data_IF_824020139240
#
_entry.id   IF_824020139240
#
_cell.length_a   1.000
_cell.length_b   1.000
_cell.length_c   1.000
_cell.angle_alpha   90.00
_cell.angle_beta   90.00
_cell.angle_gamma   90.00
#
_symmetry.space_group_name_H-M   'P 1'
#
loop_
_entity.id
_entity.type
_entity.pdbx_description
1 polymer ?
#
# COMPACT_ATOMS: atom_id res chain seq x y z
N UNK A 1 12.51 -2.41 14.95
CA UNK A 1 12.73 -2.89 16.18
C UNK A 1 14.16 -3.87 15.83
N UNK A 2 14.24 -5.02 14.47
CA UNK A 2 15.47 -6.19 14.19
C UNK A 2 16.60 -5.00 13.75
N UNK A 3 16.32 -3.93 13.13
CA UNK A 3 17.39 -3.04 12.83
C UNK A 3 17.78 -1.98 13.34
N UNK A 4 17.15 -1.39 14.47
CA UNK A 4 17.59 -0.55 15.10
C UNK A 4 18.21 -1.36 16.56
N UNK A 5 18.10 -2.66 16.70
CA UNK A 5 18.33 -3.60 17.78
C UNK A 5 19.71 -4.19 17.58
N UNK A 6 20.08 -4.48 15.84
CA UNK A 6 21.21 -4.77 15.34
C UNK A 6 22.22 -3.58 15.45
N UNK A 7 21.72 -2.40 15.64
CA UNK A 7 22.74 -1.24 15.06
C UNK A 7 23.05 -0.45 17.16
N UNK A 8 21.84 -1.51 17.65
CA UNK A 8 22.77 -1.05 19.02
C UNK A 8 23.45 -2.41 20.17
N UNK A 9 22.77 -3.28 19.63
CA UNK A 9 23.40 -4.67 20.06
C UNK A 9 25.06 -4.61 19.56
N UNK A 10 25.34 -3.50 18.74
CA UNK A 10 27.11 -3.61 18.32
C UNK A 10 28.11 -3.14 19.48
N UNK A 11 27.47 -2.69 20.44
CA UNK A 11 28.00 -2.18 21.57
C UNK A 11 27.73 -2.60 23.32
N UNK A 12 27.49 -4.47 23.01
CA UNK A 12 28.10 -4.48 24.81
C UNK A 12 26.44 -5.39 24.72
N UNK A 13 26.70 -6.51 25.58
CA UNK A 13 25.49 -7.68 25.97
C UNK A 13 24.22 -7.26 26.89
N UNK A 14 24.19 -6.04 27.03
CA UNK A 14 23.41 -5.74 28.30
C UNK A 14 21.79 -5.84 27.07
N UNK A 15 20.79 -6.10 28.53
CA UNK A 15 19.63 -5.72 28.12
C UNK A 15 19.26 -4.12 27.62
N UNK A 16 18.28 -4.36 26.51
CA UNK A 16 18.41 -3.05 25.85
C UNK A 16 17.25 -1.92 26.88
N UNK A 17 17.99 -0.57 27.01
CA UNK A 17 17.59 0.70 28.21
C UNK A 17 16.76 1.10 27.09
N UNK A 18 15.78 1.83 27.47
CA UNK A 18 14.95 2.84 26.83
C UNK A 18 15.55 3.75 26.37
N UNK A 19 16.43 4.47 27.21
CA UNK A 19 17.12 5.90 27.07
C UNK A 19 18.62 5.57 26.31
N UNK A 20 18.84 4.72 26.23
CA UNK A 20 19.81 4.14 25.43
C UNK A 20 19.28 4.04 23.76
N UNK A 21 18.37 3.81 23.76
CA UNK A 21 17.57 4.01 22.17
C UNK A 21 17.54 5.23 21.98
N UNK A 22 16.62 6.40 22.71
CA UNK A 22 16.72 7.33 22.67
C UNK A 22 17.82 7.92 21.98
N UNK A 23 18.99 8.43 23.04
CA UNK A 23 20.12 8.61 22.83
C UNK A 23 20.61 8.45 21.32
N UNK A 24 20.52 6.87 20.94
CA UNK A 24 21.24 6.67 19.69
C UNK A 24 20.53 7.56 18.24
N UNK A 25 18.89 7.29 18.91
CA UNK A 25 17.86 8.08 17.86
C UNK A 25 18.68 9.81 18.01
N UNK A 26 18.37 10.58 19.20
CA UNK A 26 19.16 11.84 19.03
C UNK A 26 20.25 11.88 18.34
N UNK A 27 21.41 10.81 18.26
CA UNK A 27 22.35 11.29 17.58
C UNK A 27 21.95 11.00 16.04
N UNK A 28 21.18 9.38 15.76
CA UNK A 28 20.91 9.67 14.16
C UNK A 28 20.14 10.95 13.15
N UNK A 29 19.72 11.84 14.49
CA UNK A 29 19.15 13.43 13.73
C UNK A 29 20.01 13.98 13.94
N UNK A 30 20.95 14.05 14.57
CA UNK A 30 21.67 15.13 14.81
C UNK A 30 22.85 15.28 13.70
N UNK A 31 23.10 13.74 13.54
CA UNK A 31 24.39 13.44 12.70
C UNK A 31 23.49 13.37 11.30
N UNK A 32 22.38 13.52 11.04
CA UNK A 32 21.13 13.50 9.77
C UNK A 32 21.61 12.05 9.11
N UNK A 33 22.05 11.01 10.00
CA UNK A 33 22.36 10.08 9.35
C UNK A 33 21.10 9.37 8.73
N UNK A 34 19.79 10.10 8.59
CA UNK A 34 18.66 9.20 8.57
C UNK A 34 17.67 10.18 8.35
N UNK A 35 16.86 10.00 7.31
CA UNK A 35 15.93 10.82 6.58
C UNK A 35 14.34 11.01 7.61
N UNK A 36 13.66 11.73 6.83
CA UNK A 36 12.41 11.75 8.19
C UNK A 36 11.35 11.02 7.96
N UNK A 37 11.05 10.31 6.91
CA UNK A 37 10.23 8.69 6.83
C UNK A 37 10.79 7.64 7.71
N UNK A 38 12.41 8.13 7.62
CA UNK A 38 12.84 6.86 8.51
C UNK A 38 12.84 6.90 9.84
N UNK A 39 13.24 8.81 10.31
CA UNK A 39 13.33 8.66 11.81
C UNK A 39 11.65 8.76 12.24
N UNK A 40 10.66 8.77 11.14
CA UNK A 40 9.08 8.48 11.53
C UNK A 40 8.48 6.96 11.93
N UNK A 41 9.01 6.33 11.17
CA UNK A 41 9.57 4.56 11.30
C UNK A 41 9.87 4.07 12.52
N UNK A 42 11.00 5.33 12.98
CA UNK A 42 11.73 4.65 14.39
C UNK A 42 11.13 5.46 15.39
N UNK A 43 10.72 6.47 15.31
CA UNK A 43 10.20 6.71 16.64
C UNK A 43 8.60 5.82 17.03
N UNK A 44 7.82 5.72 15.66
CA UNK A 44 6.70 4.62 15.98
C UNK A 44 7.07 3.45 16.20
N UNK A 45 8.23 2.81 16.09
CA UNK A 45 8.40 1.78 16.25
C UNK A 45 9.24 1.51 17.96
N UNK A 46 9.38 2.73 18.06
CA UNK A 46 9.95 2.76 19.55
C UNK A 46 9.03 3.09 20.33
N UNK A 47 8.30 3.85 19.91
CA UNK A 47 6.95 4.20 21.16
C UNK A 47 5.82 3.02 21.85
N UNK A 48 5.85 2.49 20.40
CA UNK A 48 5.37 0.93 20.37
C UNK A 48 5.86 -0.14 21.40
N UNK A 49 7.28 -0.02 21.32
CA UNK A 49 7.88 -1.04 22.13
C UNK A 49 8.32 -0.45 23.84
N UNK A 50 8.15 0.71 24.16
CA UNK A 50 8.25 1.46 25.15
C UNK A 50 7.03 1.12 25.81
N UNK A 51 5.93 1.15 25.51
CA UNK A 51 4.60 0.64 25.65
C UNK A 51 4.13 -0.80 26.11
N UNK A 52 4.29 -1.66 25.08
CA UNK A 52 4.91 -3.12 25.73
C UNK A 52 5.45 -3.65 26.61
N UNK A 53 6.85 -2.82 26.47
CA UNK A 53 7.58 -2.94 28.08
C UNK A 53 7.09 -2.60 29.14
N UNK A 54 6.29 -0.95 28.90
CA UNK A 54 6.11 -0.59 30.28
C UNK A 54 4.37 -1.72 30.84
N UNK A 55 3.58 -2.06 30.07
CA UNK A 55 2.51 -3.38 30.15
C UNK A 55 3.23 -4.17 30.80
N UNK A 56 3.89 -4.66 30.13
CA UNK A 56 4.47 -5.77 30.95
C UNK A 56 5.12 -5.86 32.15
N UNK A 57 5.94 -4.83 32.66
CA UNK A 57 6.33 -4.22 33.96
C UNK A 57 5.19 -4.06 35.13
N UNK A 58 4.20 -2.95 34.91
CA UNK A 58 2.91 -2.96 35.28
C UNK A 58 2.24 -4.38 35.77
N UNK A 59 2.23 -5.17 35.10
CA UNK A 59 1.39 -6.53 35.06
C UNK A 59 2.29 -7.45 36.13
N UNK A 60 3.56 -6.95 35.67
CA UNK A 60 4.45 -7.83 37.20
C UNK A 60 4.98 -7.51 38.18
N UNK A 61 3.90 -6.15 38.24
CA UNK A 61 4.37 -4.82 39.89
C UNK A 61 5.43 -4.89 39.90
N UNK A 62 6.13 -4.42 38.51
CA UNK A 62 7.56 -4.27 39.02
C UNK A 62 8.07 -2.38 38.31
N UNK A 63 8.71 -2.13 38.26
CA UNK A 63 8.92 -0.53 37.81
C UNK A 63 9.06 -0.16 36.76
N UNK A 64 8.31 0.45 35.84
CA UNK A 64 8.30 1.19 34.82
C UNK A 64 8.43 2.06 34.95
N UNK A 65 8.82 3.00 35.76
CA UNK A 65 9.52 5.07 35.66
C UNK A 65 10.15 5.40 34.41
N UNK A 66 11.50 4.72 34.08
CA UNK A 66 12.65 4.66 33.45
C UNK A 66 12.05 4.46 31.77
N UNK A 67 10.39 3.65 31.44
CA UNK A 67 10.21 3.34 30.02
C UNK A 67 9.31 4.95 29.80
N UNK A 68 8.78 5.02 30.85
CA UNK A 68 7.75 5.98 31.22
C UNK A 68 7.93 7.50 30.56
N UNK A 69 9.58 7.55 31.42
CA UNK A 69 10.48 8.88 31.30
C UNK A 69 10.72 8.67 29.91
N UNK A 70 11.17 7.70 29.21
CA UNK A 70 11.50 7.80 27.94
C UNK A 70 10.59 7.76 27.03
N UNK A 71 9.48 7.42 27.82
CA UNK A 71 8.11 7.95 26.48
C UNK A 71 7.65 9.14 26.28
N UNK A 72 7.92 10.47 27.16
CA UNK A 72 7.72 11.38 26.87
C UNK A 72 9.07 12.37 26.67
N UNK A 73 10.06 11.65 26.65
CA UNK A 73 11.08 12.65 26.42
C UNK A 73 10.94 12.43 24.92
N UNK A 74 10.71 10.88 23.93
CA UNK A 74 10.80 10.52 22.53
C UNK A 74 9.73 11.24 22.22
N UNK A 75 8.36 11.29 22.88
CA UNK A 75 7.40 12.34 21.93
C UNK A 75 8.11 13.41 21.64
N UNK A 76 8.96 14.22 22.29
CA UNK A 76 9.27 15.73 22.37
C UNK A 76 10.87 15.46 21.54
N UNK A 77 10.88 14.27 20.93
CA UNK A 77 12.13 14.50 19.63
C UNK A 77 11.58 15.14 18.70
N UNK A 78 11.96 16.27 17.92
CA UNK A 78 11.54 16.55 16.51
C UNK A 78 12.16 16.19 15.23
N UNK A 79 11.90 16.61 14.16
CA UNK A 79 12.77 15.91 12.99
C UNK A 79 12.82 17.18 11.87
N UNK A 80 12.87 18.49 12.57
CA UNK A 80 13.08 19.46 11.61
C UNK A 80 14.28 19.91 11.63
N UNK A 81 15.36 19.37 11.75
CA UNK A 81 16.65 19.03 11.15
C UNK A 81 16.57 18.29 10.41
N UNK A 82 15.95 17.32 10.06
CA UNK A 82 16.00 16.39 9.10
C UNK A 82 15.62 16.99 7.60
N UNK A 83 16.37 16.48 6.69
CA UNK A 83 16.41 16.82 5.55
C UNK A 83 14.82 15.85 5.24
N UNK A 84 13.65 16.32 4.97
CA UNK A 84 12.24 15.54 4.21
C UNK A 84 13.48 15.31 2.71
N UNK A 85 13.26 13.51 2.96
CA UNK A 85 13.81 13.03 1.93
C UNK A 85 12.88 13.07 0.72
N UNK A 86 13.46 13.86 -0.11
CA UNK A 86 12.31 14.10 -1.54
C UNK A 86 11.92 12.99 -1.92
N UNK A 87 10.68 12.78 -1.92
CA UNK A 87 9.65 11.13 -1.42
C UNK A 87 9.99 10.49 -3.32
N UNK A 88 10.44 9.53 -3.16
CA UNK A 88 11.22 8.81 -4.74
C UNK A 88 9.74 8.84 -5.41
N UNK A 89 9.01 8.94 -4.73
CA UNK A 89 7.02 9.05 -5.99
C UNK A 89 7.18 10.10 -6.15
N UNK A 90 7.48 11.67 -5.73
CA UNK A 90 7.42 12.60 -6.40
C UNK A 90 8.16 12.90 -7.43
N UNK A 91 9.09 12.21 -7.98
CA UNK A 91 9.88 12.08 -9.39
C UNK A 91 9.52 11.03 -10.39
N UNK A 92 8.35 9.82 -9.52
CA UNK A 92 8.02 8.90 -10.46
C UNK A 92 6.70 9.91 -11.22
N UNK A 93 6.66 9.31 -12.33
CA UNK A 93 5.66 9.67 -13.24
C UNK A 93 3.95 9.04 -13.02
N UNK A 94 3.09 10.03 -12.85
CA UNK A 94 2.09 9.51 -12.51
C UNK A 94 1.20 9.24 -13.31
N UNK A 95 1.23 8.96 -14.51
CA UNK A 95 0.90 8.65 -15.78
C UNK A 95 1.58 7.50 -16.48
N UNK A 96 0.45 6.37 -16.80
CA UNK A 96 1.15 5.71 -18.39
C UNK A 96 0.24 5.87 -19.52
N UNK A 97 1.23 6.33 -20.32
CA UNK A 97 -0.74 7.00 -21.46
C UNK A 97 0.24 6.00 -22.50
N UNK A 98 -1.57 6.46 -23.73
CA UNK A 98 -1.53 5.32 -24.61
C UNK A 98 -0.47 5.13 -25.31
N UNK A 99 0.17 6.40 -25.66
CA UNK A 99 1.85 6.37 -26.25
C UNK A 99 2.32 5.22 -25.91
N UNK A 100 2.89 5.42 -24.49
CA UNK A 100 3.74 4.63 -23.98
C UNK A 100 3.05 2.96 -23.66
N UNK A 101 1.97 2.73 -23.79
CA UNK A 101 1.46 1.42 -23.88
C UNK A 101 1.63 0.98 -24.95
N UNK A 102 1.32 1.64 -26.24
CA UNK A 102 1.04 0.89 -27.83
C UNK A 102 2.96 0.67 -27.77
N UNK A 103 3.89 1.63 -27.65
CA UNK A 103 5.35 1.16 -27.73
C UNK A 103 5.72 0.12 -27.39
N UNK A 104 4.89 -0.26 -26.27
CA UNK A 104 5.48 -1.68 -25.04
C UNK A 104 5.17 -2.83 -25.89
N UNK A 105 3.82 -2.86 -26.57
CA UNK A 105 2.78 -3.26 -26.29
C UNK A 105 3.52 -4.06 -27.88
N UNK A 106 3.67 -2.85 -28.75
CA UNK A 106 5.12 -3.47 -30.03
C UNK A 106 5.93 -4.12 -30.57
N UNK A 107 6.56 -3.39 -29.07
CA UNK A 107 8.12 -4.31 -28.58
C UNK A 107 7.84 -5.50 -28.67
N UNK A 108 6.74 -5.53 -27.83
CA UNK A 108 6.21 -7.00 -26.93
C UNK A 108 5.87 -8.09 -28.35
N UNK A 109 5.17 -7.78 -29.05
CA UNK A 109 5.36 -8.54 -30.69
C UNK A 109 6.36 -8.61 -31.10
N UNK A 110 7.43 -7.77 -31.28
CA UNK A 110 8.19 -7.69 -32.09
C UNK A 110 9.34 -8.31 -31.67
N UNK A 111 9.59 -8.34 -30.51
CA UNK A 111 10.67 -9.19 -29.71
C UNK A 111 10.64 -10.19 -28.55
N UNK A 112 9.10 -10.30 -28.61
CA UNK A 112 8.50 -11.29 -27.10
C UNK A 112 9.20 -12.65 -27.16
N UNK A 113 9.65 -13.36 -28.15
CA UNK A 113 10.44 -14.64 -28.28
C UNK A 113 11.44 -14.91 -27.88
N UNK A 114 11.72 -13.63 -28.28
CA UNK A 114 13.46 -13.71 -27.47
C UNK A 114 13.84 -12.50 -25.95
N UNK A 115 12.57 -12.30 -25.56
CA UNK A 115 12.38 -11.40 -24.53
C UNK A 115 11.31 -11.69 -23.68
N UNK A 116 10.88 -12.62 -22.49
CA UNK A 116 9.84 -13.14 -22.25
C UNK A 116 9.34 -12.11 -21.14
N UNK A 117 10.09 -11.32 -20.79
CA UNK A 117 9.65 -10.02 -19.77
C UNK A 117 9.29 -9.12 -20.45
N UNK A 118 9.61 -8.92 -21.74
CA UNK A 118 8.35 -7.96 -22.66
C UNK A 118 7.42 -8.31 -23.01
N UNK A 119 7.01 -9.69 -23.09
CA UNK A 119 5.73 -9.67 -23.38
C UNK A 119 4.91 -10.02 -22.08
N UNK A 120 5.67 -10.24 -20.69
CA UNK A 120 5.30 -10.81 -19.55
C UNK A 120 4.81 -8.73 -19.00
N UNK A 121 5.63 -7.94 -19.24
CA UNK A 121 5.41 -6.04 -18.77
C UNK A 121 4.16 -6.25 -19.71
N UNK A 122 4.22 -6.48 -21.01
CA UNK A 122 2.79 -5.76 -22.00
C UNK A 122 1.33 -6.55 -21.16
N UNK A 123 1.56 -7.75 -20.82
CA UNK A 123 0.35 -8.44 -20.19
C UNK A 123 -0.01 -7.85 -19.15
N UNK A 124 0.97 -7.51 -18.00
CA UNK A 124 1.17 -6.31 -17.00
C UNK A 124 0.19 -5.51 -16.82
N UNK A 125 0.87 -4.19 -18.10
CA UNK A 125 0.39 -3.26 -18.54
C UNK A 125 -1.15 -2.58 -18.89
N UNK A 126 -1.40 -3.82 -19.61
CA UNK A 126 -2.94 -3.83 -20.33
C UNK A 126 -3.81 -4.29 -19.01
N UNK A 127 -3.39 -5.60 -18.08
CA UNK A 127 -4.40 -5.65 -17.13
C UNK A 127 -4.38 -4.96 -16.20
N UNK A 128 -3.16 -4.37 -15.88
CA UNK A 128 -3.39 -3.55 -14.28
C UNK A 128 -4.01 -1.81 -14.82
N UNK A 129 -4.18 -1.32 -16.28
CA UNK A 129 -4.50 -0.01 -16.48
C UNK A 129 -6.71 -0.72 -16.47
N UNK A 130 -7.01 -1.91 -16.17
CA UNK A 130 -8.33 -1.94 -16.09
C UNK A 130 -8.58 -1.96 -14.38
N UNK A 131 -7.56 -2.66 -13.86
CA UNK A 131 -7.45 -2.44 -12.05
C UNK A 131 -7.18 -1.94 -11.33
N UNK A 132 -5.70 -1.25 -11.86
CA UNK A 132 -5.25 -0.62 -10.66
C UNK A 132 -4.26 -1.21 -9.71
N UNK A 133 -3.98 -2.12 -9.36
CA UNK A 133 -3.75 -3.28 -8.62
C UNK A 133 -2.43 -3.00 -7.90
N UNK A 134 -2.13 -2.61 -6.59
CA UNK A 134 -0.86 -2.81 -6.30
C UNK A 134 0.01 -4.29 -6.91
N UNK A 135 1.43 -4.04 -7.06
CA UNK A 135 1.88 -4.87 -7.40
C UNK A 135 1.64 -6.59 -6.05
N UNK A 136 1.67 -6.41 -5.31
CA UNK A 136 1.50 -7.25 -4.12
C UNK A 136 0.39 -8.20 -4.52
N UNK A 137 -0.67 -7.35 -4.59
CA UNK A 137 -1.87 -7.73 -4.64
C UNK A 137 -2.42 -8.52 -5.88
N UNK A 138 -1.95 -8.72 -6.75
CA UNK A 138 -1.78 -9.60 -7.77
C UNK A 138 -1.61 -11.23 -7.43
N UNK A 139 -0.91 -11.54 -6.48
CA UNK A 139 -0.34 -12.64 -5.89
C UNK A 139 -1.81 -13.56 -5.40
N UNK A 140 -2.57 -12.63 -4.76
CA UNK A 140 -3.91 -12.92 -3.82
C UNK A 140 -4.98 -12.59 -4.85
N UNK A 141 -4.89 -12.11 -5.38
CA UNK A 141 -6.31 -11.49 -6.71
C UNK A 141 -7.33 -13.22 -7.09
N UNK A 142 -8.23 -13.22 -6.64
CA UNK A 142 -9.03 -14.11 -7.00
C UNK A 142 -10.28 -13.45 -7.99
N UNK A 143 -10.20 -14.13 -9.81
CA UNK A 143 -11.41 -13.81 -10.37
C UNK A 143 -12.45 -14.95 -9.73
N UNK A 144 -13.88 -14.27 -9.15
CA UNK A 144 -14.61 -14.98 -9.22
C UNK A 144 -16.38 -14.70 -10.06
N UNK A 145 -17.23 -15.18 -10.08
CA UNK A 145 -18.30 -15.05 -10.88
C UNK A 145 -19.83 -15.87 -10.07
N UNK A 146 -20.40 -14.37 -9.80
CA UNK A 146 -21.91 -15.08 -9.16
C UNK A 146 -23.05 -14.54 -9.78
N UNK A 147 -24.20 -16.16 -9.95
CA UNK A 147 -25.51 -16.02 -10.80
C UNK A 147 -25.99 -14.55 -9.68
N UNK A 148 -26.83 -13.79 -10.56
CA UNK A 148 -27.42 -12.39 -9.88
C UNK A 148 -28.95 -12.83 -9.44
N UNK A 149 -29.28 -12.93 -8.02
CA UNK A 149 -30.44 -12.92 -7.53
C UNK A 149 -31.42 -11.64 -7.21
N UNK A 150 -32.91 -12.17 -7.72
CA UNK A 150 -33.61 -11.27 -7.00
C UNK A 150 -33.55 -11.31 -5.38
N UNK A 151 -34.03 -10.75 -4.67
CA UNK A 151 -34.56 -10.55 -3.37
C UNK A 151 -34.94 -11.84 -2.58
N UNK A 152 -36.12 -12.08 -3.82
CA UNK A 152 -36.97 -13.46 -3.08
C UNK A 152 -36.32 -14.63 -3.97
N UNK A 153 -34.83 -14.63 -4.12
CA UNK A 153 -33.40 -15.75 -4.38
C UNK A 153 -34.35 -16.11 -6.21
N UNK A 154 -35.18 -15.64 -7.02
CA UNK A 154 -35.16 -16.36 -8.04
C UNK A 154 -33.69 -15.59 -8.83
N UNK A 155 -33.18 -15.94 -10.17
CA UNK A 155 -32.23 -15.26 -11.06
C UNK A 155 -32.85 -14.67 -11.61
N UNK A 156 -31.84 -13.76 -12.04
CA UNK A 156 -32.07 -12.15 -12.64
C UNK A 156 -31.52 -12.72 -13.81
N UNK A 157 -32.57 -12.37 -14.72
CA UNK A 157 -32.61 -12.47 -16.30
C UNK A 157 -32.54 -11.97 -17.35
N UNK A 158 -31.43 -12.33 -18.68
CA UNK A 158 -31.65 -11.13 -19.07
C UNK A 158 -32.46 -10.78 -20.35
N UNK A 159 -33.26 -9.88 -21.12
CA UNK A 159 -34.02 -10.12 -22.29
C UNK A 159 -34.68 -11.31 -23.18
N UNK A 160 -33.20 -12.02 -23.73
CA UNK A 160 -33.70 -12.72 -24.03
C UNK A 160 -33.47 -14.36 -22.85
N UNK A 161 -33.72 -14.53 -21.98
CA UNK A 161 -34.40 -15.04 -20.70
C UNK A 161 -33.01 -15.76 -20.50
N UNK A 162 -31.90 -15.41 -20.47
CA UNK A 162 -30.58 -15.87 -20.07
C UNK A 162 -30.66 -15.95 -18.72
N UNK A 163 -29.55 -16.42 -17.84
CA UNK A 163 -29.30 -16.23 -15.98
C UNK A 163 -28.12 -15.05 -15.93
N UNK A 164 -28.07 -13.83 -15.62
CA UNK A 164 -27.09 -13.36 -15.62
C UNK A 164 -26.41 -13.36 -14.86
N UNK A 165 -24.82 -13.03 -14.67
CA UNK A 165 -23.75 -13.36 -13.90
C UNK A 165 -23.23 -12.17 -13.52
N UNK A 166 -22.74 -12.07 -12.72
CA UNK A 166 -21.62 -10.93 -11.90
C UNK A 166 -20.33 -11.46 -11.66
N UNK A 167 -19.08 -11.03 -12.87
CA UNK A 167 -18.13 -11.08 -12.75
C UNK A 167 -17.80 -10.30 -11.99
N UNK A 168 -16.57 -10.53 -11.03
CA UNK A 168 -15.57 -9.83 -10.17
C UNK A 168 -14.23 -10.22 -9.73
N UNK A 169 -13.20 -9.68 -9.09
CA UNK A 169 -11.82 -9.51 -8.77
C UNK A 169 -12.40 -9.51 -7.04
N UNK A 170 -11.81 -9.98 -6.39
CA UNK A 170 -11.79 -10.14 -5.10
C UNK A 170 -10.22 -10.02 -4.64
N UNK A 171 -9.95 -8.96 -4.22
CA UNK A 171 -8.34 -8.76 -3.65
C UNK A 171 -8.46 -8.49 -2.19
N UNK A 172 -7.10 -9.25 -1.76
CA UNK A 172 -6.74 -8.91 -0.22
C UNK A 172 -5.97 -7.60 -0.45
N UNK A 173 -5.99 -6.95 0.49
CA UNK A 173 -5.41 -5.46 0.53
C UNK A 173 -4.28 -5.47 1.10
N UNK A 174 -2.96 -5.17 0.35
CA UNK A 174 -2.11 -5.44 0.65
C UNK A 174 -1.85 -4.19 1.75
N UNK A 175 -2.48 -3.60 2.45
CA UNK A 175 -2.14 -2.45 4.11
C UNK A 175 -3.17 -2.74 4.73
N UNK A 176 -4.21 -4.06 5.02
CA UNK A 176 -4.61 -4.26 5.55
C UNK A 176 -4.59 -4.33 7.32
N UNK A 177 -3.25 -4.35 8.15
CA UNK A 177 -2.68 -4.01 9.03
C UNK A 177 -2.87 -2.90 9.88
N UNK A 178 -3.44 -2.61 10.69
CA UNK A 178 -3.36 -1.17 11.92
C UNK A 178 -4.48 -0.38 11.36
N UNK A 179 -5.35 -0.57 11.12
CA UNK A 179 -6.52 0.34 10.51
C UNK A 179 -6.22 0.90 8.99
N UNK A 180 -5.44 0.63 8.40
CA UNK A 180 -4.54 1.50 7.17
C UNK A 180 -5.40 1.41 5.72
N UNK A 181 -5.88 0.13 5.87
CA UNK A 181 -6.73 -0.51 4.45
C UNK A 181 -8.21 -0.48 4.61
N UNK A 182 -9.14 -0.29 3.74
CA UNK A 182 -10.75 -0.96 3.80
C UNK A 182 -10.51 -2.12 3.81
N UNK A 183 -10.63 -2.97 5.18
CA UNK A 183 -11.00 -4.06 5.86
C UNK A 183 -9.71 -5.26 5.07
N UNK A 184 -10.17 -6.50 5.25
CA UNK A 184 -8.77 -7.51 5.12
C UNK A 184 -8.96 -7.90 3.30
N UNK A 185 -10.22 -7.41 2.74
CA UNK A 185 -10.52 -8.08 1.19
C UNK A 185 -11.40 -6.46 0.91
N UNK A 186 -11.43 -6.52 -0.22
CA UNK A 186 -12.52 -5.58 -1.48
C UNK A 186 -12.63 -5.93 -3.11
N UNK A 187 -14.08 -6.31 -3.04
CA UNK A 187 -14.32 -6.96 -4.49
C UNK A 187 -14.59 -5.36 -5.73
N UNK A 188 -13.92 -6.14 -6.93
CA UNK A 188 -14.24 -4.95 -7.66
C UNK A 188 -15.19 -5.36 -8.98
N UNK A 189 -16.25 -5.24 -9.01
CA UNK A 189 -16.75 -5.68 -10.04
C UNK A 189 -16.84 -5.34 -11.13
N UNK A 190 -16.83 -6.07 -12.12
CA UNK A 190 -16.73 -6.03 -13.52
C UNK A 190 -17.39 -5.55 -14.09
N UNK A 191 -18.05 -4.62 -14.70
CA UNK A 191 -18.95 -4.09 -15.27
C UNK A 191 -18.30 -3.50 -17.03
N UNK A 192 -19.51 -3.67 -17.88
CA UNK A 192 -18.93 -3.84 -19.41
C UNK A 192 -17.51 -3.70 -19.84
N UNK A 193 -16.96 -5.12 -19.22
CA UNK A 193 -15.82 -5.43 -20.23
C UNK A 193 -15.64 -6.47 -21.08
N UNK A 194 -14.80 -5.86 -22.39
CA UNK A 194 -14.76 -6.45 -23.14
C UNK A 194 -13.92 -7.99 -23.09
N UNK A 195 -14.29 -8.84 -24.46
CA UNK A 195 -13.93 -9.63 -24.47
C UNK A 195 -12.28 -9.91 -24.47
N UNK A 196 -11.88 -9.00 -24.83
CA UNK A 196 -10.15 -8.44 -24.77
C UNK A 196 -9.73 -8.24 -23.79
N UNK A 197 -10.24 -7.70 -22.70
CA UNK A 197 -10.04 -7.05 -21.24
C UNK A 197 -9.79 -7.99 -21.07
N UNK A 198 -10.98 -8.61 -20.95
CA UNK A 198 -10.66 -10.04 -20.08
C UNK A 198 -10.04 -11.04 -19.89
N UNK A 199 -9.66 -10.97 -21.54
CA UNK A 199 -8.52 -11.53 -21.64
C UNK A 199 -7.05 -11.20 -21.14
N UNK A 200 -6.79 -10.29 -20.96
CA UNK A 200 -5.99 -9.47 -20.67
C UNK A 200 -5.32 -9.57 -19.41
N UNK A 201 -6.75 -9.78 -18.53
CA UNK A 201 -6.71 -9.67 -17.10
C UNK A 201 -6.69 -11.30 -16.99
N UNK A 202 -7.03 -12.27 -17.45
CA UNK A 202 -7.03 -13.64 -16.49
C UNK A 202 -5.38 -14.04 -17.63
N UNK A 203 -4.89 -13.37 -18.72
CA UNK A 203 -3.56 -14.18 -19.10
C UNK A 203 -2.70 -13.21 -17.88
N UNK A 204 -2.71 -12.26 -17.59
CA UNK A 204 -1.72 -11.80 -16.71
C UNK A 204 -1.89 -12.35 -15.21
N UNK A 205 -3.32 -12.25 -14.50
CA UNK A 205 -3.45 -13.25 -13.84
C UNK A 205 -2.97 -14.57 -13.53
N UNK A 206 -3.13 -15.18 -14.63
CA UNK A 206 -2.36 -16.59 -14.78
C UNK A 206 -0.43 -16.31 -14.83
N UNK A 207 -0.79 -15.33 -15.56
CA UNK A 207 1.57 -15.35 -15.07
C UNK A 207 1.34 -15.28 -13.78
N UNK A 208 0.85 -14.05 -12.90
CA UNK A 208 1.44 -14.04 -11.61
C UNK A 208 0.71 -14.74 -10.68
N UNK A 209 0.04 -15.95 -10.70
CA UNK A 209 -0.28 -17.20 -10.02
C UNK A 209 0.56 -18.35 -10.35
N UNK A 210 1.14 -19.05 -11.76
CA UNK A 210 1.93 -19.88 -12.23
C UNK A 210 3.58 -19.20 -11.64
N UNK A 211 3.73 -17.54 -11.20
CA UNK A 211 5.07 -17.42 -10.86
C UNK A 211 5.09 -17.86 -9.64
N UNK A 212 4.13 -16.85 -8.38
CA UNK A 212 3.61 -17.19 -6.74
C UNK A 212 3.70 -19.13 -6.97
N UNK A 213 3.41 -20.19 -7.71
CA UNK A 213 3.45 -21.42 -7.29
C UNK A 213 4.79 -21.35 -7.62
N UNK A 214 5.61 -21.36 -8.09
CA UNK A 214 6.69 -22.09 -8.38
C UNK A 214 7.94 -21.37 -6.75
N UNK A 215 7.77 -20.67 -6.10
CA UNK A 215 8.11 -20.02 -5.21
C UNK A 215 7.69 -21.03 -3.99
N UNK A 216 8.55 -20.67 -2.59
CA UNK A 216 8.30 -21.19 -1.78
C UNK A 216 7.12 -20.30 -0.71
N UNK A 217 5.88 -21.12 -0.16
CA UNK A 217 4.70 -20.35 0.52
C UNK A 217 5.02 -19.09 1.47
N UNK A 218 6.42 -19.68 2.27
CA UNK A 218 7.08 -18.53 3.56
C UNK A 218 7.52 -17.27 2.67
N UNK A 219 7.82 -17.04 1.92
CA UNK A 219 8.73 -16.54 0.75
C UNK A 219 7.91 -14.83 1.16
N UNK A 220 9.06 -13.96 1.55
CA UNK A 220 8.62 -12.18 2.33
C UNK A 220 8.09 -11.98 0.72
N UNK A 221 6.80 -11.15 0.67
CA UNK A 221 5.84 -10.71 -0.20
C UNK A 221 6.65 -9.60 -0.79
N UNK A 222 7.85 -9.09 -0.08
CA UNK A 222 8.64 -7.80 -0.83
C UNK A 222 9.69 -8.31 -1.49
N UNK A 223 9.96 -9.69 -1.30
CA UNK A 223 11.05 -10.37 -2.04
C UNK A 223 10.44 -11.01 -3.16
N UNK A 224 9.40 -11.88 -2.99
CA UNK A 224 8.50 -12.22 -4.25
C UNK A 224 8.41 -11.11 -5.07
N UNK A 225 7.49 -9.63 -4.53
CA UNK A 225 7.06 -8.91 -5.74
C UNK A 225 8.36 -7.77 -6.42
N UNK A 226 9.76 -8.65 -5.51
CA UNK A 226 10.86 -7.44 -6.28
C UNK A 226 11.78 -8.43 -7.39
N UNK A 227 11.63 -10.18 -7.31
CA UNK A 227 12.04 -10.74 -8.18
C UNK A 227 10.58 -11.05 -9.52
N UNK A 228 9.85 -10.58 -9.56
CA UNK A 228 8.57 -10.24 -10.79
C UNK A 228 8.31 -9.51 -11.40
N UNK A 229 8.41 -7.96 -10.00
CA UNK A 229 8.38 -6.86 -11.34
C UNK A 229 9.36 -6.34 -11.65
N UNK A 230 10.78 -6.46 -10.91
CA UNK A 230 11.65 -6.02 -11.33
C UNK A 230 12.11 -5.90 -12.57
N UNK A 231 12.20 -7.04 -13.24
CA UNK A 231 12.66 -7.29 -14.62
C UNK A 231 11.53 -6.90 -15.37
N UNK A 232 10.17 -6.87 -15.17
CA UNK A 232 9.30 -5.84 -16.27
C UNK A 232 9.66 -4.09 -15.89
N UNK A 233 9.83 -3.64 -15.00
CA UNK A 233 10.69 -2.36 -15.05
C UNK A 233 11.40 -1.93 -16.02
N UNK A 234 12.53 -3.29 -15.68
CA UNK A 234 13.59 -3.09 -16.52
C UNK A 234 13.22 -3.15 -18.09
N UNK A 235 12.24 -4.22 -18.35
CA UNK A 235 12.31 -4.33 -19.89
C UNK A 235 10.83 -2.75 -20.19
N UNK A 236 10.28 -2.46 -19.56
CA UNK A 236 9.34 -1.20 -19.85
C UNK A 236 10.54 -0.10 -20.08
N UNK A 237 11.33 0.24 -19.48
CA UNK A 237 11.84 1.01 -19.83
C UNK A 237 13.07 0.78 -21.15
N UNK A 238 13.73 -0.44 -21.39
CA UNK A 238 14.37 -1.07 -22.37
C UNK A 238 13.39 -0.66 -23.59
N UNK A 239 12.15 -1.15 -23.89
CA UNK A 239 10.81 -0.88 -24.88
C UNK A 239 11.04 0.71 -25.09
N UNK A 240 10.62 1.57 -23.93
CA UNK A 240 10.35 2.93 -24.35
C UNK A 240 11.76 3.68 -24.75
N UNK A 241 12.58 3.38 -24.16
CA UNK A 241 13.51 4.08 -24.53
C UNK A 241 13.92 3.45 -26.15
N UNK A 242 14.02 2.87 -26.34
CA UNK A 242 13.94 1.87 -28.05
C UNK A 242 13.13 2.35 -28.86
N UNK A 243 12.24 3.07 -28.56
CA UNK A 243 11.25 3.62 -28.81
C UNK A 243 10.81 5.19 -28.82
N UNK A 244 12.30 5.83 -28.48
CA UNK A 244 12.61 7.06 -28.89
C UNK A 244 12.23 7.55 -27.47
N UNK A 245 11.52 7.40 -26.10
CA UNK A 245 11.52 8.06 -25.20
C UNK A 245 12.32 8.47 -23.95
N UNK A 246 12.50 9.81 -23.74
CA UNK A 246 13.27 10.23 -22.47
C UNK A 246 13.05 9.79 -21.65
N UNK A 247 14.17 9.64 -20.88
CA UNK A 247 14.38 8.62 -19.54
C UNK A 247 13.52 8.86 -18.13
N UNK A 248 13.32 10.79 -18.63
CA UNK A 248 12.17 11.29 -17.68
C UNK A 248 11.00 10.97 -17.91
N UNK A 249 10.70 10.72 -19.01
CA UNK A 249 9.43 10.39 -19.66
C UNK A 249 8.72 8.88 -19.70
N UNK A 250 9.33 7.97 -19.08
CA UNK A 250 9.12 6.64 -19.19
C UNK A 250 8.84 6.13 -17.81
N UNK A 251 7.56 5.78 -17.80
CA UNK A 251 6.74 5.20 -16.31
C UNK A 251 7.23 3.64 -15.76
N UNK A 252 6.72 3.69 -14.56
CA UNK A 252 7.21 2.26 -13.79
C UNK A 252 5.65 1.32 -13.95
N UNK A 253 6.01 0.32 -13.46
CA UNK A 253 4.81 -0.58 -13.04
C UNK A 253 4.05 0.15 -11.95
N UNK A 254 4.31 0.88 -11.48
CA UNK A 254 3.46 1.57 -10.31
C UNK A 254 2.41 2.88 -11.17
N UNK A 255 2.91 3.66 -12.10
CA UNK A 255 2.69 4.54 -12.87
C UNK A 255 1.16 3.75 -13.84
N UNK A 256 0.55 2.86 -13.59
CA UNK A 256 -0.36 2.01 -14.23
C UNK A 256 -1.57 1.72 -13.17
N UNK A 257 -1.18 2.54 -12.09
CA UNK A 257 -2.14 2.45 -10.83
C UNK A 257 -2.63 4.02 -10.69
N UNK A 258 -1.65 4.84 -10.63
CA UNK A 258 -1.96 5.95 -10.65
C UNK A 258 -2.37 6.41 -11.94
N UNK A 259 -2.50 5.81 -13.57
CA UNK A 259 -3.27 6.05 -14.50
C UNK A 259 -4.72 5.59 -14.45
N UNK A 260 -4.70 4.67 -13.68
CA UNK A 260 -6.25 4.24 -13.14
C UNK A 260 -7.18 4.98 -12.14
N UNK A 261 -6.45 5.65 -11.42
CA UNK A 261 -6.96 6.33 -10.58
C UNK A 261 -7.45 8.08 -11.57
N UNK A 262 -6.18 8.24 -11.98
CA UNK A 262 -6.63 9.20 -12.77
C UNK A 262 -7.72 9.45 -14.15
N UNK A 263 -8.43 8.15 -14.28
CA UNK A 263 -9.37 8.02 -15.39
C UNK A 263 -10.79 7.35 -14.37
N UNK A 264 -10.73 7.17 -13.30
CA UNK A 264 -11.53 7.67 -12.16
C UNK A 264 -11.98 8.78 -11.60
N UNK A 265 -10.92 9.65 -11.70
CA UNK A 265 -11.38 11.13 -11.41
C UNK A 265 -11.96 12.06 -12.35
N UNK A 266 -11.27 11.67 -13.64
CA UNK A 266 -12.12 11.83 -14.89
C UNK A 266 -13.55 11.27 -15.38
N UNK A 267 -13.90 10.54 -15.08
CA UNK A 267 -15.40 9.90 -15.54
C UNK A 267 -16.57 10.51 -13.95
N UNK A 268 -16.24 11.30 -13.10
CA UNK A 268 -16.77 11.62 -11.93
C UNK A 268 -16.51 11.00 -11.05
N UNK A 269 -16.54 9.62 -10.91
CA UNK A 269 -16.82 8.69 -10.25
C UNK A 269 -16.25 9.26 -8.64
N UNK A 270 -16.94 9.15 -7.69
CA UNK A 270 -17.18 9.28 -6.27
C UNK A 270 -15.68 9.19 -5.60
N UNK A 271 -15.40 10.29 -4.85
CA UNK A 271 -13.88 9.79 -3.57
C UNK A 271 -13.93 8.79 -3.07
N UNK A 272 -14.66 8.41 -2.26
CA UNK A 272 -15.51 7.35 -1.85
C UNK A 272 -15.26 5.91 -2.30
N UNK A 273 -16.45 5.99 -3.75
CA UNK A 273 -15.76 4.94 -4.81
C UNK A 273 -14.35 4.61 -4.77
N UNK A 274 -13.68 5.76 -5.07
CA UNK A 274 -12.24 5.93 -5.53
C UNK A 274 -11.46 5.11 -4.50
N UNK A 275 -12.21 5.60 -3.33
CA UNK A 275 -11.14 4.63 -1.92
C UNK A 275 -11.72 3.46 -1.73
N UNK A 276 -12.45 3.33 -2.50
CA UNK A 276 -12.97 1.87 -1.46
C UNK A 276 -12.12 0.45 -3.44
N UNK A 277 -12.18 1.24 -3.93
CA UNK A 277 -11.66 0.56 -5.28
C UNK A 277 -10.32 0.36 -5.02
N UNK A 278 -9.40 1.42 -4.26
CA UNK A 278 -8.25 0.93 -4.05
C UNK A 278 -7.69 1.07 -2.79
N UNK A 279 -8.60 0.37 -1.95
CA UNK A 279 -8.66 -0.08 -0.86
C UNK A 279 -7.90 1.14 0.22
N UNK A 280 -8.80 1.81 0.36
CA UNK A 280 -7.85 3.27 1.09
C UNK A 280 -8.72 2.80 2.08
N UNK A 281 -8.40 3.09 3.41
CA UNK A 281 -9.64 3.56 4.53
C UNK A 281 -9.98 4.88 4.73
N UNK A 282 -9.51 5.67 4.06
CA UNK A 282 -10.26 7.24 3.86
C UNK A 282 -9.99 7.41 2.57
N UNK A 283 -11.38 8.68 1.97
CA UNK A 283 -11.50 9.51 0.85
C UNK A 283 -10.57 10.52 0.48
N UNK A 284 -9.66 10.92 1.24
CA UNK A 284 -8.68 11.81 1.31
C UNK A 284 -7.34 10.95 0.64
N UNK A 285 -7.09 9.79 0.63
CA UNK A 285 -5.32 8.97 0.51
C UNK A 285 -5.22 9.64 -0.54
N UNK A 286 -6.24 9.17 -2.02
CA UNK A 286 -5.94 9.32 -3.29
C UNK A 286 -5.78 11.09 -3.52
N UNK A 287 -6.29 11.92 -2.97
CA UNK A 287 -6.18 13.32 -3.26
C UNK A 287 -5.08 13.63 -3.51
N UNK A 288 -4.23 13.80 -2.36
CA UNK A 288 -2.19 14.04 -2.43
C UNK A 288 -1.47 12.93 -3.57
N UNK A 289 -1.92 12.09 -3.05
CA UNK A 289 -0.74 10.97 -3.59
C UNK A 289 -1.08 10.03 -5.28
N UNK A 290 -1.69 9.92 -6.23
CA UNK A 290 -2.20 9.85 -7.00
C UNK A 290 -2.62 11.01 -8.27
N UNK A 291 -2.71 9.82 -9.58
CA UNK A 291 -2.80 10.40 -10.70
C UNK A 291 -3.75 11.80 -10.99
N UNK A 292 -3.23 12.48 -11.35
CA UNK A 292 -4.13 13.92 -11.82
C UNK A 292 -5.35 13.37 -12.86
N UNK A 293 -6.43 14.62 -12.56
CA UNK A 293 -7.93 14.52 -13.83
C UNK A 293 -7.39 14.58 -14.95
N UNK A 294 -6.24 15.40 -14.78
CA UNK A 294 -6.22 15.70 -16.52
C UNK A 294 -5.12 15.05 -17.12
N UNK A 295 -4.90 13.66 -16.54
CA UNK A 295 -4.39 12.83 -17.18
C UNK A 295 -4.97 11.52 -17.49
N UNK A 296 -6.55 11.34 -17.20
CA UNK A 296 -7.38 10.13 -17.43
C UNK A 296 -8.00 10.53 -18.64
N UNK A 297 -8.63 9.84 -19.21
CA UNK A 297 -9.51 9.58 -20.62
C UNK A 297 -10.08 8.42 -20.95
N UNK A 298 -9.36 7.15 -20.14
CA UNK A 298 -9.95 6.34 -20.35
C UNK A 298 -11.70 5.79 -19.79
N UNK A 299 -12.60 5.44 -20.03
CA UNK A 299 -13.36 5.24 -18.71
C UNK A 299 -13.25 4.04 -17.82
N UNK A 300 -13.99 3.79 -17.07
CA UNK A 300 -13.77 3.12 -15.80
C UNK A 300 -14.68 1.30 -16.10
N UNK A 301 -14.08 0.38 -16.54
CA UNK A 301 -14.71 -1.04 -16.74
C UNK A 301 -15.01 -1.74 -15.36
N UNK A 302 -14.30 -1.12 -14.46
CA UNK A 302 -14.09 -2.18 -13.05
C UNK A 302 -15.39 -0.79 -11.70
N UNK A 303 -15.86 -1.32 -10.66
CA UNK A 303 -16.27 -0.63 -9.78
C UNK A 303 -15.94 -1.11 -8.60
N UNK A 304 -15.88 -0.29 -7.77
CA UNK A 304 -15.96 -1.08 -5.96
C UNK A 304 -17.45 -1.93 -5.79
N UNK A 305 -17.82 -2.86 -5.19
CA UNK A 305 -19.10 -3.42 -4.63
C UNK A 305 -19.42 -2.45 -3.60
N UNK A 306 -20.78 -2.02 -3.82
CA UNK A 306 -21.56 -1.71 -2.47
C UNK A 306 -21.07 -1.66 -1.01
N UNK A 307 -20.35 -2.86 -0.79
CA UNK A 307 -20.18 -3.44 0.58
C UNK A 307 -18.44 -2.75 1.15
N UNK A 308 -17.97 -2.96 -0.49
CA UNK A 308 -16.60 -2.24 -0.01
C UNK A 308 -16.34 -0.83 -0.05
N UNK A 309 -17.15 -0.15 -0.71
CA UNK A 309 -17.83 1.34 -0.52
C UNK A 309 -18.36 1.62 0.84
N UNK A 310 -18.85 1.19 1.62
CA UNK A 310 -19.64 1.05 2.85
C UNK A 310 -18.44 1.07 4.26
N UNK A 311 -17.43 0.41 3.84
CA UNK A 311 -16.20 0.08 4.39
C UNK A 311 -15.35 1.30 4.61
N UNK A 312 -15.23 2.62 4.02
CA UNK A 312 -14.64 3.54 3.71
C UNK A 312 -15.40 4.75 4.69
N UNK A 313 -14.43 4.76 5.40
CA UNK A 313 -14.93 5.89 6.61
C UNK A 313 -14.86 7.27 6.15
N UNK A 314 -15.47 8.08 6.26
CA UNK A 314 -15.48 9.48 6.07
C UNK A 314 -14.22 10.05 7.48
N UNK A 315 -13.04 9.78 7.23
CA UNK A 315 -11.95 10.37 8.06
C UNK A 315 -12.38 12.07 8.17
N UNK A 316 -12.85 12.85 8.88
CA UNK A 316 -12.66 13.93 9.33
C UNK A 316 -11.27 13.78 10.34
N UNK A 317 -10.68 14.40 9.71
CA UNK A 317 -9.10 14.00 9.61
C UNK A 317 -8.77 14.89 11.44
N UNK A 318 -9.02 14.74 12.20
CA UNK A 318 -7.99 15.37 13.45
C UNK A 318 -6.65 14.84 13.40
N UNK A 319 -5.83 14.79 11.96
CA UNK A 319 -4.62 14.39 12.81
C UNK A 319 -3.99 14.38 14.12
N UNK A 320 -4.58 13.80 15.32
CA UNK A 320 -4.02 13.47 16.75
C UNK A 320 -3.45 12.71 16.52
N UNK A 321 -1.63 12.93 17.07
CA UNK A 321 -0.45 12.54 16.63
C UNK A 321 -1.06 10.87 17.69
N UNK A 322 -0.68 9.86 17.39
CA UNK A 322 -1.40 8.44 17.00
C UNK A 322 -1.70 8.26 18.75
N UNK A 323 -2.63 8.16 19.09
CA UNK A 323 -3.12 8.04 20.07
C UNK A 323 -2.57 6.75 20.86
N UNK A 324 -1.82 6.24 22.40
CA UNK A 324 -1.79 5.47 22.94
C UNK A 324 -3.57 5.13 22.61
N UNK A 325 -3.54 3.71 23.05
CA UNK A 325 -5.15 3.08 23.59
C UNK A 325 -5.52 3.97 24.62
N UNK A 326 -6.43 4.54 24.73
CA UNK A 326 -7.00 5.72 25.67
C UNK A 326 -6.41 5.36 27.02
N UNK A 327 -6.78 3.84 27.55
CA UNK A 327 -6.49 3.65 28.56
C UNK A 327 -4.73 2.94 28.90
N UNK A 328 -4.25 3.38 28.10
CA UNK A 328 -2.78 3.28 28.51
C UNK A 328 -2.32 4.99 28.41
N UNK A 329 -3.10 5.89 28.17
CA UNK A 329 -2.90 7.14 28.62
C UNK A 329 -3.23 7.43 29.70
N UNK A 330 -4.32 7.43 30.24
CA UNK A 330 -4.63 7.08 31.50
C UNK A 330 -4.27 6.69 32.27
N UNK A 331 -3.70 5.40 32.07
CA UNK A 331 -2.92 4.59 33.51
C UNK A 331 -1.80 5.09 33.21
N UNK A 332 -0.71 5.99 32.45
CA UNK A 332 0.68 6.44 31.96
C UNK A 332 0.14 7.94 33.00
N UNK A 333 -0.65 8.61 32.51
CA UNK A 333 -0.82 10.02 33.22
C UNK A 333 -1.12 10.03 34.58
N UNK A 334 -2.26 8.77 35.31
CA UNK A 334 -2.48 8.88 36.45
C UNK A 334 -1.28 8.00 37.36
N UNK A 335 -0.15 7.76 36.57
CA UNK A 335 1.13 6.60 37.45
C UNK A 335 1.97 7.85 37.70
N UNK A 336 1.74 9.03 36.84
CA UNK A 336 2.52 10.49 36.81
C UNK A 336 2.41 11.07 37.95
N UNK A 337 0.83 11.58 38.05
CA UNK A 337 0.29 11.96 39.04
C UNK A 337 0.56 11.44 40.14
N UNK A 338 0.44 10.39 40.75
CA UNK A 338 0.85 9.29 42.30
C UNK A 338 2.13 9.61 42.50
N UNK A 339 2.95 9.47 41.33
CA UNK A 339 5.16 10.02 41.87
C UNK A 339 4.78 11.42 41.89
N UNK A 340 4.05 12.61 41.44
CA UNK A 340 4.34 13.43 41.81
C UNK A 340 3.67 13.69 43.19
N UNK A 341 2.08 13.57 43.39
CA UNK A 341 2.42 13.30 44.49
C UNK A 341 3.18 12.67 45.89
N UNK A 342 4.35 11.60 45.48
CA UNK A 342 5.10 10.68 46.63
C UNK A 342 5.87 11.81 46.98
N UNK A 343 5.89 12.82 45.87
CA UNK A 343 7.23 13.68 46.15
C UNK A 343 6.91 14.82 46.77
N UNK A 344 5.78 15.19 47.32
CA UNK A 344 5.53 16.06 48.49
C UNK A 344 4.85 15.69 49.39
#
# INVERSE_FOLDING_TARGET
>A
MREISKKIRLTGGNTLKPAMVLARLREMVERKEIAESTFRGYKSAIMYWIAQQSQALIASNDDASDYARSFTELRGISHDKLRSAERTSAKKLKAFSDECRQALVKFARERGHHAPNAARAAAFVEANLLVGLRPTEWFNARPATYLLRHEDGTFVRNPEGQIRFQHMLIVDNAKATHGRGNGKQRELLLKDITPQEMKALMLFWTIAMKFRERHPKDIQAKTLTNLFYRPMNNMIRRALSASGFAARDIPSVYSTRHQVVANFKATGVSKREIAAFFGHSSDETHREHYGYKRNGGRGVTFHASPESVAQVTRRTVIRQPEALPDDLAIHIDSWMQEQENRKQ
#
